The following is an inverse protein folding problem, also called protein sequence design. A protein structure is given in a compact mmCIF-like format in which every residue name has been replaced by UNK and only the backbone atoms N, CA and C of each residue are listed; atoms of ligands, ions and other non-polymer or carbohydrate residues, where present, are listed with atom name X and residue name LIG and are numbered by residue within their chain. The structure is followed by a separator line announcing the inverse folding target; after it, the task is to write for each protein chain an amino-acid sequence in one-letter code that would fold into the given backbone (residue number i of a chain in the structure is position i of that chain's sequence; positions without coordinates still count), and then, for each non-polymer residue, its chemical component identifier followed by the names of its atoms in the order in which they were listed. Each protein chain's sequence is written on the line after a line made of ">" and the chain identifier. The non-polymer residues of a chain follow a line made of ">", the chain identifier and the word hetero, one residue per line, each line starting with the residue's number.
data_IF_339226680194
#
_entry.id   IF_339226680194
#
_cell.length_a   1.000
_cell.length_b   1.000
_cell.length_c   1.000
_cell.angle_alpha   90.00
_cell.angle_beta   90.00
_cell.angle_gamma   90.00
#
_symmetry.space_group_name_H-M   'P 1'
#
loop_
_entity.id
_entity.type
_entity.pdbx_description
1 polymer ?
#
# COMPACT_ATOMS: atom_id res chain seq x y z
N UNK A 1 14.75 11.88 -23.09
CA UNK A 1 14.63 11.40 -24.71
C UNK A 1 13.55 10.24 -24.89
N UNK A 2 13.61 9.22 -24.30
CA UNK A 2 12.45 8.28 -24.75
C UNK A 2 11.17 8.52 -23.90
N UNK A 3 10.94 9.79 -22.33
CA UNK A 3 9.57 9.51 -22.45
C UNK A 3 9.05 10.72 -23.44
N UNK A 4 10.15 12.07 -23.79
CA UNK A 4 9.55 12.64 -25.08
C UNK A 4 8.61 12.37 -25.76
N UNK A 5 9.40 11.00 -26.56
CA UNK A 5 9.42 10.01 -27.50
C UNK A 5 7.90 9.49 -27.44
N UNK A 6 7.52 8.85 -26.20
CA UNK A 6 6.18 8.35 -25.62
C UNK A 6 5.24 9.43 -25.48
N UNK A 7 5.40 10.19 -25.40
CA UNK A 7 4.38 11.29 -24.62
C UNK A 7 3.91 12.04 -26.15
N UNK A 8 5.36 12.17 -26.93
CA UNK A 8 4.70 12.96 -28.22
C UNK A 8 3.97 11.59 -29.42
N UNK A 9 4.05 10.39 -28.85
CA UNK A 9 3.77 9.48 -30.00
C UNK A 9 1.92 9.56 -29.42
N UNK A 10 1.71 9.79 -28.12
CA UNK A 10 0.37 9.31 -27.21
C UNK A 10 -0.69 10.13 -27.69
N UNK A 11 -1.44 9.67 -28.80
CA UNK A 11 -2.62 10.45 -29.53
C UNK A 11 -3.30 11.30 -28.71
N UNK A 12 -4.04 12.57 -29.22
CA UNK A 12 -4.76 13.50 -28.27
C UNK A 12 -6.40 12.77 -28.22
N UNK A 13 -7.25 11.76 -28.96
CA UNK A 13 -8.16 10.92 -28.92
C UNK A 13 -7.96 10.17 -28.24
N UNK A 14 -7.08 9.86 -27.56
CA UNK A 14 -6.88 8.59 -27.07
C UNK A 14 -6.68 9.42 -25.29
N UNK A 15 -5.79 10.51 -25.00
CA UNK A 15 -6.22 11.11 -23.94
C UNK A 15 -7.40 11.62 -23.65
N UNK A 16 -8.08 12.08 -24.36
CA UNK A 16 -9.84 12.93 -23.94
C UNK A 16 -10.51 11.95 -23.76
N UNK A 17 -10.30 10.85 -24.61
CA UNK A 17 -11.22 9.65 -23.97
C UNK A 17 -11.16 8.75 -22.91
N UNK A 18 -9.75 8.39 -22.80
CA UNK A 18 -9.49 7.84 -21.01
C UNK A 18 -9.88 8.61 -20.23
N UNK A 19 -9.32 10.03 -20.37
CA UNK A 19 -9.05 11.33 -19.44
C UNK A 19 -11.06 11.66 -18.86
N UNK A 20 -11.59 11.60 -19.77
CA UNK A 20 -13.16 12.61 -20.35
C UNK A 20 -12.96 13.76 -20.02
N UNK A 21 -11.59 14.13 -20.08
CA UNK A 21 -11.68 15.87 -20.31
C UNK A 21 -11.33 16.25 -21.73
N UNK A 22 -11.90 17.26 -21.93
CA UNK A 22 -11.69 18.31 -23.52
C UNK A 22 -10.09 18.18 -23.64
N UNK A 23 -9.33 18.61 -24.67
CA UNK A 23 -7.93 18.87 -24.94
C UNK A 23 -7.77 20.43 -24.28
N UNK A 24 -9.13 21.03 -24.46
CA UNK A 24 -8.65 22.61 -23.52
C UNK A 24 -8.66 22.19 -22.42
N UNK A 25 -9.70 21.36 -21.79
CA UNK A 25 -9.53 21.07 -19.91
C UNK A 25 -7.90 20.85 -19.44
N UNK A 26 -7.40 20.33 -20.40
CA UNK A 26 -6.14 19.53 -19.84
C UNK A 26 -5.04 20.53 -20.15
N UNK A 27 -4.97 21.42 -21.16
CA UNK A 27 -4.18 22.40 -21.60
C UNK A 27 -4.53 23.35 -20.82
N UNK A 28 -5.28 23.32 -20.19
CA UNK A 28 -5.24 24.67 -19.03
C UNK A 28 -5.06 24.08 -17.64
N UNK A 29 -4.77 22.50 -17.20
CA UNK A 29 -4.34 22.58 -16.35
C UNK A 29 -2.70 22.18 -16.32
N UNK A 30 -2.13 22.32 -17.54
CA UNK A 30 -0.91 22.19 -18.10
C UNK A 30 -0.34 23.67 -17.87
N UNK A 31 -0.97 24.54 -18.41
CA UNK A 31 -0.82 25.75 -18.36
C UNK A 31 -0.36 26.68 -16.78
N UNK A 32 -1.81 26.04 -15.78
CA UNK A 32 -1.74 25.97 -14.37
C UNK A 32 0.28 25.62 -13.67
N UNK A 33 -0.03 24.16 -14.10
CA UNK A 33 1.39 24.16 -13.83
C UNK A 33 2.32 24.32 -14.02
N UNK A 34 2.81 24.77 -15.69
CA UNK A 34 3.56 25.35 -16.43
C UNK A 34 3.72 26.53 -15.62
N UNK A 35 3.04 27.69 -15.27
CA UNK A 35 3.16 29.10 -14.65
C UNK A 35 3.78 28.68 -13.09
N UNK A 36 3.14 27.75 -12.50
CA UNK A 36 3.47 27.45 -10.74
C UNK A 36 5.41 27.54 -11.16
N UNK A 37 5.92 28.14 -9.79
CA UNK A 37 6.98 28.24 -9.64
C UNK A 37 7.58 26.67 -8.69
N UNK A 38 6.55 26.79 -8.13
CA UNK A 38 6.76 25.12 -7.15
C UNK A 38 5.41 25.36 -7.57
N UNK A 39 5.44 23.50 -6.75
CA UNK A 39 4.55 22.76 -7.08
C UNK A 39 4.60 21.24 -6.12
N UNK A 40 3.33 21.05 -5.50
CA UNK A 40 3.51 20.56 -4.60
C UNK A 40 2.19 19.04 -5.58
N UNK A 41 2.26 17.76 -5.46
CA UNK A 41 1.74 17.45 -6.15
C UNK A 41 1.27 16.05 -4.93
N UNK A 42 -0.20 16.27 -3.93
CA UNK A 42 -0.53 15.98 -3.60
C UNK A 42 -1.75 14.76 -3.73
N UNK A 43 -1.75 12.78 -3.34
CA UNK A 43 -2.72 12.32 -3.69
C UNK A 43 -2.82 11.12 -2.51
N UNK A 44 -3.50 10.12 -2.58
CA UNK A 44 -3.91 9.42 -1.86
C UNK A 44 -4.59 8.10 -2.44
N UNK A 45 -5.48 7.44 -2.17
CA UNK A 45 -5.56 5.90 -2.39
C UNK A 45 -6.29 6.26 -3.90
N UNK A 46 -7.22 7.35 -4.50
CA UNK A 46 -7.96 7.48 -5.75
C UNK A 46 -6.42 7.15 -6.64
N UNK A 47 -5.25 7.15 -6.52
CA UNK A 47 -3.84 7.06 -7.22
C UNK A 47 -3.43 5.44 -7.12
N UNK A 48 -3.34 4.99 -6.13
CA UNK A 48 -2.50 3.89 -5.86
C UNK A 48 -3.11 2.70 -5.37
N UNK A 49 -5.05 2.70 -5.30
CA UNK A 49 -5.41 1.74 -5.50
C UNK A 49 -6.16 1.48 -7.01
N UNK A 50 -5.61 1.72 -7.49
CA UNK A 50 -5.80 1.57 -9.19
C UNK A 50 -4.92 0.70 -10.07
N UNK A 51 -4.99 0.09 -11.05
CA UNK A 51 -4.45 -1.42 -11.61
C UNK A 51 -3.53 -0.43 -11.71
N UNK A 52 -3.05 0.70 -12.49
CA UNK A 52 -1.86 1.35 -13.03
C UNK A 52 -1.38 2.56 -12.54
N UNK A 53 -1.71 2.00 -10.83
CA UNK A 53 -1.14 2.74 -9.81
C UNK A 53 0.25 2.87 -9.47
N UNK A 54 1.25 2.24 -9.82
CA UNK A 54 2.76 2.84 -9.80
C UNK A 54 2.42 3.33 -10.89
N UNK A 55 2.73 2.80 -12.17
CA UNK A 55 3.34 3.86 -13.51
C UNK A 55 1.97 5.15 -12.91
N UNK A 56 0.92 5.23 -12.68
CA UNK A 56 0.28 6.80 -12.58
C UNK A 56 1.59 7.95 -11.58
N UNK A 57 1.86 7.10 -10.78
CA UNK A 57 2.87 7.39 -9.30
C UNK A 57 4.71 7.97 -10.09
N UNK A 58 4.80 6.63 -10.84
CA UNK A 58 6.13 7.31 -12.13
C UNK A 58 5.54 8.28 -12.64
N UNK A 59 4.43 8.65 -13.54
CA UNK A 59 4.40 9.73 -13.97
C UNK A 59 4.02 10.75 -13.66
N UNK A 60 3.64 10.98 -12.80
CA UNK A 60 3.24 12.22 -11.15
C UNK A 60 5.08 12.14 -11.02
N UNK A 61 5.72 11.39 -10.93
CA UNK A 61 7.35 11.70 -10.61
C UNK A 61 7.94 12.57 -11.89
N UNK A 62 7.71 11.86 -12.96
CA UNK A 62 7.95 12.24 -14.24
C UNK A 62 7.94 13.67 -14.57
N UNK A 63 6.42 14.17 -14.06
CA UNK A 63 6.09 15.63 -14.76
C UNK A 63 7.00 16.75 -13.73
N UNK A 64 6.86 16.21 -11.95
CA UNK A 64 7.94 16.87 -11.09
C UNK A 64 9.25 17.05 -11.50
N UNK A 65 10.03 15.82 -12.38
CA UNK A 65 11.29 16.42 -12.66
C UNK A 65 11.18 17.42 -13.87
N UNK A 66 10.89 17.36 -14.92
CA UNK A 66 10.46 17.98 -16.21
C UNK A 66 10.68 19.34 -15.56
N UNK A 67 10.26 19.97 -14.32
CA UNK A 67 9.98 21.32 -13.60
C UNK A 67 10.78 21.30 -12.96
N UNK A 68 11.86 20.66 -12.41
CA UNK A 68 12.75 20.52 -11.18
C UNK A 68 11.84 21.12 -9.51
N UNK A 69 10.57 20.38 -9.54
CA UNK A 69 9.87 20.20 -8.68
C UNK A 69 9.89 19.25 -7.64
N UNK A 70 11.30 18.86 -7.85
CA UNK A 70 12.11 17.90 -6.35
C UNK A 70 13.39 18.57 -5.68
N UNK A 71 13.29 18.48 -4.58
CA UNK A 71 14.52 18.68 -3.53
C UNK A 71 14.62 20.14 -3.54
N UNK A 72 13.28 20.79 -3.68
CA UNK A 72 13.17 22.28 -3.38
C UNK A 72 11.90 22.64 -2.72
N UNK A 73 11.99 23.10 -1.41
CA UNK A 73 11.24 23.86 -0.78
C UNK A 73 10.02 24.48 -0.77
N UNK A 74 8.61 23.57 -0.48
CA UNK A 74 7.24 23.87 -1.43
C UNK A 74 7.20 23.47 -2.44
N UNK A 75 7.89 22.02 -2.75
CA UNK A 75 7.58 21.60 -4.76
C UNK A 75 7.98 20.04 -4.28
N UNK A 76 7.00 18.77 -4.92
CA UNK A 76 7.49 17.66 -4.54
C UNK A 76 6.52 16.89 -4.23
N UNK A 77 6.43 15.46 -4.27
CA UNK A 77 5.51 14.30 -3.73
C UNK A 77 5.20 14.54 -2.86
N UNK A 78 3.69 14.53 -2.71
CA UNK A 78 3.47 13.88 -1.16
C UNK A 78 2.29 13.03 -1.26
N UNK A 79 2.53 11.50 -0.87
CA UNK A 79 1.85 10.50 -0.79
C UNK A 79 1.01 10.76 0.54
N UNK A 80 -0.12 11.58 0.84
CA UNK A 80 -0.97 11.33 2.00
C UNK A 80 -1.20 10.17 2.42
N UNK A 81 -1.13 9.46 3.41
CA UNK A 81 -1.20 7.91 4.31
C UNK A 81 -1.89 8.32 4.99
N UNK A 82 -3.20 7.61 5.01
CA UNK A 82 -4.39 7.84 6.35
C UNK A 82 -4.24 6.79 7.49
N UNK A 83 -3.62 5.72 7.92
CA UNK A 83 -3.40 5.34 9.19
C UNK A 83 -2.37 6.00 9.78
N UNK A 84 -2.23 6.46 11.05
CA UNK A 84 -1.34 7.32 11.74
C UNK A 84 -0.26 6.56 11.93
N UNK A 85 0.14 5.23 11.61
CA UNK A 85 1.72 4.89 11.53
C UNK A 85 1.70 3.82 10.92
N UNK A 86 0.86 4.20 9.72
CA UNK A 86 1.90 3.21 8.53
C UNK A 86 2.99 3.32 7.88
N UNK A 87 3.75 4.31 8.07
CA UNK A 87 4.94 4.71 8.06
C UNK A 87 5.58 4.65 9.26
N UNK A 88 5.59 4.59 10.29
CA UNK A 88 6.30 3.95 11.50
C UNK A 88 6.53 2.16 11.49
N UNK A 89 5.38 1.45 10.90
CA UNK A 89 5.18 0.23 10.64
C UNK A 89 6.66 -0.21 9.54
N UNK A 90 6.44 0.56 8.51
CA UNK A 90 7.71 0.47 7.44
C UNK A 90 9.34 0.34 8.09
N UNK A 91 9.15 1.65 9.29
CA UNK A 91 10.57 1.57 9.50
C UNK A 91 10.96 0.40 10.61
N UNK A 92 9.97 0.12 11.43
CA UNK A 92 10.21 -0.80 12.61
C UNK A 92 10.28 -2.31 11.29
N UNK A 93 10.63 -2.25 9.97
CA UNK A 93 10.65 -3.28 9.41
C UNK A 93 9.83 -4.50 9.28
N UNK A 94 8.70 -4.12 9.42
CA UNK A 94 7.14 -4.97 8.97
C UNK A 94 7.14 -4.39 7.32
N UNK A 95 7.70 -5.78 6.90
CA UNK A 95 7.88 -6.10 5.61
C UNK A 95 8.04 -7.91 4.80
N UNK A 96 7.23 -8.06 4.02
CA UNK A 96 7.27 -8.89 3.43
C UNK A 96 8.39 -9.10 2.36
N UNK A 97 9.23 -8.41 1.91
CA UNK A 97 10.52 -8.33 0.88
C UNK A 97 11.83 -7.31 1.65
N UNK A 98 11.81 -7.83 2.76
CA UNK A 98 12.88 -7.36 3.70
C UNK A 98 14.33 -7.33 2.54
N UNK A 99 14.94 -6.21 2.86
CA UNK A 99 16.30 -6.30 1.66
C UNK A 99 17.86 -7.29 2.78
N UNK A 100 18.35 -7.75 2.20
CA UNK A 100 18.96 -9.06 2.67
C UNK A 100 20.12 -8.11 3.91
N UNK A 101 20.44 -6.90 3.67
CA UNK A 101 21.04 -5.70 4.67
C UNK A 101 20.38 -5.98 5.62
N UNK A 102 18.98 -5.43 5.83
CA UNK A 102 18.07 -5.54 6.83
C UNK A 102 17.74 -7.01 7.81
N UNK A 103 18.12 -7.97 7.01
CA UNK A 103 18.01 -9.36 7.38
C UNK A 103 19.09 -10.24 8.30
N UNK A 104 20.39 -9.06 7.86
CA UNK A 104 21.47 -9.75 8.28
C UNK A 104 21.11 -8.65 9.50
N UNK A 105 21.01 -7.12 9.85
CA UNK A 105 21.26 -6.40 11.05
C UNK A 105 20.02 -7.56 11.93
N UNK A 106 19.25 -7.89 11.67
CA UNK A 106 17.95 -8.46 12.69
C UNK A 106 18.81 -10.00 13.07
N UNK A 107 19.19 -10.61 12.28
CA UNK A 107 19.94 -11.86 12.75
C UNK A 107 21.21 -11.59 14.26
N UNK A 108 22.07 -10.27 13.76
CA UNK A 108 22.97 -9.94 14.79
C UNK A 108 22.35 -9.45 16.29
N UNK A 109 20.95 -8.56 15.55
CA UNK A 109 20.64 -7.75 16.97
C UNK A 109 19.83 -8.97 18.16
N UNK A 110 19.06 -9.75 16.77
CA UNK A 110 18.01 -10.55 17.47
C UNK A 110 18.65 -12.30 17.91
N UNK A 111 19.66 -12.63 17.55
CA UNK A 111 20.42 -13.88 17.68
C UNK A 111 19.75 -15.26 17.01
N UNK A 112 19.13 -14.93 15.71
CA UNK A 112 17.83 -15.23 14.89
C UNK A 112 18.33 -15.49 13.86
N UNK A 113 18.41 -16.59 13.12
CA UNK A 113 18.73 -16.98 11.60
C UNK A 113 16.94 -16.45 10.43
N UNK A 114 16.77 -15.54 10.45
CA UNK A 114 15.40 -15.04 9.82
C UNK A 114 15.50 -15.67 8.39
N UNK A 115 14.51 -15.82 7.47
CA UNK A 115 13.95 -16.50 6.57
C UNK A 115 14.89 -15.60 5.50
N UNK A 116 15.05 -15.76 4.30
CA UNK A 116 15.62 -15.18 3.06
C UNK A 116 14.61 -14.78 2.33
N UNK A 117 13.64 -16.14 1.78
CA UNK A 117 12.98 -16.00 1.14
C UNK A 117 11.55 -14.78 1.50
N UNK A 118 10.90 -14.28 -0.04
CA UNK A 118 9.85 -13.24 0.13
C UNK A 118 8.82 -13.94 1.17
N UNK A 119 7.95 -13.39 1.73
CA UNK A 119 6.75 -13.79 2.15
C UNK A 119 5.94 -12.97 1.41
N UNK A 120 4.66 -13.48 1.87
CA UNK A 120 3.35 -13.32 1.11
C UNK A 120 2.89 -11.52 1.64
N UNK A 121 2.25 -10.63 0.66
CA UNK A 121 1.27 -9.63 1.19
C UNK A 121 -0.21 -10.26 1.39
N UNK A 122 -1.10 -9.45 1.45
CA UNK A 122 -2.03 -9.93 1.53
C UNK A 122 -2.99 -10.50 0.98
N UNK A 123 -3.23 -9.87 -0.45
CA UNK A 123 -3.85 -11.17 -1.27
C UNK A 123 -3.34 -11.84 -1.51
N UNK A 124 -1.60 -12.61 -1.81
CA UNK A 124 -1.34 -13.48 -1.70
C UNK A 124 -1.32 -14.42 -0.82
N UNK A 125 -1.41 -13.70 0.66
CA UNK A 125 -1.82 -14.66 2.03
C UNK A 125 -3.20 -15.20 1.50
N UNK A 126 -4.31 -14.45 1.43
CA UNK A 126 -5.43 -15.38 1.06
C UNK A 126 -5.83 -16.28 0.61
N UNK A 127 -4.86 -16.31 -0.93
CA UNK A 127 -4.67 -17.05 -1.87
C UNK A 127 -4.22 -18.17 -1.17
N UNK A 128 -3.06 -18.44 -0.57
CA UNK A 128 -2.11 -19.40 0.06
C UNK A 128 -2.86 -20.32 1.32
N UNK A 129 -4.26 -19.37 1.92
CA UNK A 129 -5.09 -19.71 2.59
C UNK A 129 -6.06 -20.90 2.24
N UNK A 130 -6.62 -20.08 0.97
CA UNK A 130 -6.99 -21.54 -0.16
C UNK A 130 -6.65 -22.57 -0.21
N UNK A 131 -5.46 -22.22 -0.78
CA UNK A 131 -4.13 -23.06 -1.04
C UNK A 131 -4.22 -24.28 0.41
N UNK A 132 -4.37 -24.47 1.29
CA UNK A 132 -3.95 -24.53 2.59
C UNK A 132 -2.48 -24.52 3.03
N UNK A 133 -1.77 -23.75 2.33
CA UNK A 133 -0.58 -23.41 2.85
C UNK A 133 -0.06 -22.41 3.79
N UNK A 134 -1.25 -21.47 4.42
CA UNK A 134 -1.18 -20.76 5.57
C UNK A 134 -2.48 -21.69 6.10
N UNK A 135 -1.92 -21.92 7.22
CA UNK A 135 -2.15 -22.96 8.72
C UNK A 135 -3.03 -22.01 9.43
N UNK A 136 -2.00 -21.27 9.84
CA UNK A 136 -2.10 -20.15 11.09
C UNK A 136 -2.10 -18.74 10.51
N UNK A 137 -2.90 -17.40 10.94
CA UNK A 137 -3.35 -16.63 10.50
C UNK A 137 -2.94 -16.12 12.50
N UNK A 138 -2.17 -14.75 11.98
CA UNK A 138 -1.98 -13.92 13.35
C UNK A 138 -2.42 -12.55 13.06
N UNK A 139 -3.31 -11.90 12.99
CA UNK A 139 -3.87 -10.45 13.22
C UNK A 139 -3.45 -9.92 14.64
N UNK A 140 -2.24 -8.60 14.20
CA UNK A 140 -2.27 -7.36 14.97
C UNK A 140 -2.85 -6.02 15.00
N UNK A 141 -3.93 -6.29 15.76
CA UNK A 141 -5.04 -4.97 15.64
C UNK A 141 -5.31 -5.36 13.98
N UNK A 142 -6.15 -3.92 13.65
CA UNK A 142 -6.84 -3.99 12.52
C UNK A 142 -8.60 -5.19 12.42
N UNK A 143 -8.89 -4.59 10.94
CA UNK A 143 -10.21 -5.79 11.00
C UNK A 143 -9.87 -6.37 9.36
N UNK A 144 -8.98 -7.31 9.35
CA UNK A 144 -8.17 -8.04 7.84
C UNK A 144 -9.34 -8.64 7.27
N UNK A 145 -10.72 -9.08 8.11
CA UNK A 145 -11.96 -10.29 7.27
C UNK A 145 -12.40 -8.83 6.16
N UNK A 146 -12.34 -7.36 6.68
CA UNK A 146 -13.18 -6.42 6.37
C UNK A 146 -12.15 -5.50 5.37
N UNK A 147 -11.20 -5.36 5.50
CA UNK A 147 -10.21 -4.54 5.24
C UNK A 147 -9.56 -4.69 3.95
N UNK A 148 -9.49 -6.46 3.89
CA UNK A 148 -8.73 -6.94 2.38
C UNK A 148 -9.85 -6.82 1.15
N UNK A 149 -9.72 -7.20 -0.06
CA UNK A 149 -10.97 -7.05 -1.05
C UNK A 149 -11.17 -8.46 -1.32
N UNK A 150 -12.59 -8.42 -1.75
CA UNK A 150 -13.42 -9.41 -2.37
C UNK A 150 -13.61 -10.32 -1.07
N UNK A 151 -14.69 -9.68 0.02
CA UNK A 151 -15.12 -10.19 1.48
C UNK A 151 -15.37 -11.34 1.25
N UNK A 152 -16.07 -12.07 0.42
CA UNK A 152 -16.79 -13.61 0.46
C UNK A 152 -15.53 -14.39 0.41
N UNK A 153 -14.36 -14.49 -0.56
CA UNK A 153 -13.63 -15.09 -1.04
C UNK A 153 -12.51 -15.24 0.47
N UNK A 154 -12.42 -13.80 0.52
CA UNK A 154 -11.26 -13.61 1.68
C UNK A 154 -12.06 -14.35 3.69
N UNK A 155 -13.18 -14.54 3.35
CA UNK A 155 -14.07 -14.86 4.39
C UNK A 155 -13.81 -16.67 4.18
N UNK A 156 -13.57 -17.11 3.47
CA UNK A 156 -13.73 -18.52 3.17
C UNK A 156 -11.91 -18.88 2.96
N UNK A 157 -11.24 -18.27 2.75
CA UNK A 157 -9.48 -18.22 3.19
C UNK A 157 -9.57 -18.35 4.42
N UNK A 158 -9.76 -17.07 5.39
CA UNK A 158 -9.66 -17.57 6.84
C UNK A 158 -10.61 -18.31 7.52
N UNK A 159 -11.59 -18.86 7.00
CA UNK A 159 -12.15 -20.58 7.52
C UNK A 159 -11.35 -21.77 7.32
N UNK A 160 -10.57 -21.81 6.16
CA UNK A 160 -9.49 -22.59 5.83
C UNK A 160 -8.46 -23.39 6.82
N UNK A 161 -7.98 -21.89 7.57
CA UNK A 161 -6.76 -21.89 8.78
C UNK A 161 -7.11 -22.87 9.99
N UNK A 162 -6.44 -23.57 10.01
CA UNK A 162 -6.34 -24.41 11.29
C UNK A 162 -6.67 -23.87 12.76
N UNK A 163 -5.80 -22.33 12.78
CA UNK A 163 -5.81 -21.14 13.66
C UNK A 163 -5.81 -19.74 13.30
N UNK A 164 -7.04 -19.18 14.21
CA UNK A 164 -6.77 -17.50 13.64
C UNK A 164 -6.44 -16.71 15.09
N UNK A 165 -5.13 -16.38 15.57
CA UNK A 165 -5.24 -15.82 16.28
C UNK A 165 -4.76 -14.09 16.18
N UNK A 166 -5.57 -13.19 17.09
CA UNK A 166 -6.34 -12.05 17.26
C UNK A 166 -5.75 -11.40 18.27
N UNK A 167 -4.67 -9.79 18.35
CA UNK A 167 -3.85 -8.94 19.13
C UNK A 167 -5.06 -8.19 19.06
N UNK A 168 -6.09 -7.75 19.94
CA UNK A 168 -7.24 -6.56 19.69
C UNK A 168 -7.24 -5.68 20.89
N UNK A 169 -7.89 -4.54 20.63
CA UNK A 169 -8.21 -3.68 21.58
C UNK A 169 -10.01 -4.08 21.43
N UNK A 170 -10.37 -4.06 20.55
CA UNK A 170 -12.08 -4.32 20.64
C UNK A 170 -12.56 -5.83 19.63
N UNK A 171 -13.24 -6.11 20.07
CA UNK A 171 -13.98 -7.09 19.21
C UNK A 171 -14.26 -6.58 17.31
N UNK A 172 -14.40 -6.90 16.75
CA UNK A 172 -14.69 -6.49 15.37
C UNK A 172 -15.07 -8.16 13.91
N UNK A 173 -15.54 -7.84 12.90
CA UNK A 173 -15.82 -8.56 12.39
C UNK A 173 -14.52 -10.06 11.82
N UNK A 174 -13.34 -9.92 11.79
CA UNK A 174 -12.48 -11.06 12.29
C UNK A 174 -12.22 -11.82 12.91
N UNK A 175 -13.02 -11.68 14.10
CA UNK A 175 -13.05 -12.26 15.40
C UNK A 175 -14.63 -13.18 15.59
N UNK A 176 -15.29 -12.98 14.09
CA UNK A 176 -16.31 -13.84 13.65
C UNK A 176 -16.51 -14.50 12.67
N UNK A 177 -15.46 -14.41 11.59
CA UNK A 177 -14.84 -15.16 10.33
C UNK A 177 -13.13 -15.60 10.82
N UNK A 178 -13.54 -16.71 11.32
CA UNK A 178 -12.32 -17.48 12.15
C UNK A 178 -12.36 -18.70 11.45
N UNK A 179 -10.96 -19.05 11.62
CA UNK A 179 -10.37 -20.72 11.41
C UNK A 179 -11.31 -21.72 12.46
N UNK A 180 -10.60 -22.77 11.92
CA UNK A 180 -11.13 -24.13 13.10
C UNK A 180 -10.98 -24.03 14.56
N UNK A 181 -10.43 -22.84 15.11
CA UNK A 181 -9.58 -22.21 15.98
C UNK A 181 -9.79 -21.03 16.27
N UNK A 182 -9.99 -20.63 17.29
CA UNK A 182 -10.04 -18.69 17.57
C UNK A 182 -9.16 -18.64 19.23
N UNK A 183 -8.42 -17.86 18.57
CA UNK A 183 -7.59 -16.82 20.26
C UNK A 183 -7.98 -15.20 19.55
N UNK A 184 -8.34 -14.98 20.61
CA UNK A 184 -8.70 -13.33 20.94
C UNK A 184 -7.56 -13.03 22.17
N UNK A 185 -6.87 -12.07 21.80
CA UNK A 185 -5.57 -11.69 22.81
C UNK A 185 -5.41 -10.38 22.87
N UNK A 186 -6.69 -10.22 24.27
CA UNK A 186 -6.82 -8.70 24.45
C UNK A 186 -5.30 -7.96 25.06
N UNK A 187 -5.74 -6.29 24.24
CA UNK A 187 -4.23 -5.48 24.37
C UNK A 187 -4.37 -4.37 24.81
N UNK A 188 -3.62 -3.37 25.13
CA UNK A 188 -4.13 -2.16 25.79
C UNK A 188 -4.30 -1.36 24.66
N UNK A 189 -5.59 -0.52 24.58
CA UNK A 189 -5.92 0.78 23.35
C UNK A 189 -4.80 1.85 24.11
N UNK A 190 -4.39 2.77 22.84
CA UNK A 190 -4.06 3.72 23.24
C UNK A 190 -3.91 5.04 24.01
N UNK A 191 -5.45 4.63 24.41
CA UNK A 191 -5.86 5.64 25.68
C UNK A 191 -5.50 5.23 26.97
N UNK A 192 -4.82 4.17 27.07
CA UNK A 192 -5.01 3.40 28.29
C UNK A 192 -3.76 3.19 28.52
N UNK A 193 -2.51 3.81 28.04
CA UNK A 193 -0.97 3.80 28.33
C UNK A 193 -0.81 5.46 28.89
N UNK A 194 -0.29 5.18 29.86
CA UNK A 194 0.54 6.20 30.73
C UNK A 194 1.15 6.63 30.34
#
# INVERSE_FOLDING_TARGET
>A
EEYQKACEATPWEELEHQSGLTRAQILKAAQVYSESDRTIFSWCLGISQHEHGVDTVREIVNVLLLRGNLGREGAGPCPIRGHSNVQGNRTCGIDHRPTEEFLNRLAEACGIDPPREEGLDTVRTIEAMHQGRVKVFIGMGGNFAMAAPDTPYTFEGLRQCELTAHVSTKLNRSHLVHGKKALILPCLGRTEKD
#
